data_IF_700077688128
#
_entry.id   IF_700077688128
#
_cell.length_a   1.000
_cell.length_b   1.000
_cell.length_c   1.000
_cell.angle_alpha   90.00
_cell.angle_beta   90.00
_cell.angle_gamma   90.00
#
_symmetry.space_group_name_H-M   'P 1'
#
loop_
_entity.id
_entity.type
_entity.pdbx_description
1 polymer ?
#
# COMPACT_ATOMS: atom_id res chain seq x y z
N UNK A 1 8.81 -29.59 25.96
CA UNK A 1 9.01 -29.29 26.81
C UNK A 1 10.10 -27.94 26.82
N UNK A 2 10.07 -26.51 26.90
CA UNK A 2 10.98 -25.28 27.06
C UNK A 2 10.12 -24.88 28.51
N UNK A 3 11.22 -24.81 29.52
CA UNK A 3 10.60 -24.64 30.97
C UNK A 3 11.20 -23.05 31.04
N UNK A 4 10.38 -22.29 30.46
CA UNK A 4 10.64 -21.24 30.43
C UNK A 4 9.96 -20.75 32.08
N UNK A 5 10.80 -20.16 33.10
CA UNK A 5 10.40 -19.90 34.53
C UNK A 5 9.12 -19.76 34.67
N UNK A 6 8.00 -20.53 35.09
CA UNK A 6 6.98 -19.83 35.22
C UNK A 6 7.09 -18.37 35.82
N UNK A 7 7.76 -18.22 36.70
CA UNK A 7 8.02 -16.71 37.21
C UNK A 7 8.17 -15.42 36.50
N UNK A 8 9.03 -16.22 35.07
CA UNK A 8 9.51 -15.33 33.98
C UNK A 8 7.75 -14.86 33.34
N UNK A 9 7.34 -15.92 33.32
CA UNK A 9 5.78 -16.19 32.57
C UNK A 9 4.62 -15.63 32.85
N UNK A 10 4.82 -15.56 34.31
CA UNK A 10 3.86 -14.53 34.92
C UNK A 10 4.60 -13.07 35.30
N UNK A 11 6.04 -13.27 35.17
CA UNK A 11 6.01 -11.72 35.41
C UNK A 11 5.77 -10.77 33.74
N UNK A 12 6.23 -11.52 33.11
CA UNK A 12 5.99 -11.03 31.45
C UNK A 12 4.51 -10.64 31.16
N UNK A 13 3.33 -11.51 31.38
CA UNK A 13 1.78 -10.88 31.99
C UNK A 13 1.79 -9.87 32.43
N UNK A 14 2.40 -9.67 33.61
CA UNK A 14 1.89 -9.22 34.60
C UNK A 14 2.27 -7.64 34.16
N UNK A 15 3.06 -7.08 33.48
CA UNK A 15 4.01 -6.11 32.81
C UNK A 15 2.91 -6.10 31.83
N UNK A 16 2.56 -6.86 30.82
CA UNK A 16 1.63 -6.64 29.48
C UNK A 16 0.70 -6.16 29.97
N UNK A 17 -0.01 -6.51 31.02
CA UNK A 17 -1.33 -6.67 31.20
C UNK A 17 -1.83 -5.32 31.90
N UNK A 18 -0.74 -4.40 32.89
CA UNK A 18 -0.57 -3.39 33.19
C UNK A 18 -1.06 -2.10 32.16
N UNK A 19 -1.80 -1.39 32.74
CA UNK A 19 -2.55 -0.10 31.83
C UNK A 19 -1.56 0.75 31.40
N UNK A 20 -0.60 0.83 32.48
CA UNK A 20 0.33 2.17 32.19
C UNK A 20 1.14 1.42 30.63
N UNK A 21 1.56 0.13 30.79
CA UNK A 21 2.44 -0.15 29.68
C UNK A 21 1.49 -0.22 28.37
N UNK A 22 0.25 -0.48 28.61
CA UNK A 22 -0.47 -0.50 27.41
C UNK A 22 -0.49 0.62 26.72
N UNK A 23 -0.92 1.83 27.77
CA UNK A 23 -1.04 3.08 27.76
C UNK A 23 0.25 4.04 26.84
N UNK A 24 1.49 3.63 27.38
CA UNK A 24 2.47 3.81 27.21
C UNK A 24 2.89 3.77 25.48
N UNK A 25 2.35 2.18 25.72
CA UNK A 25 3.10 1.59 23.87
C UNK A 25 1.99 2.28 22.75
N UNK A 26 0.65 2.53 22.96
CA UNK A 26 0.02 3.17 22.13
C UNK A 26 0.53 4.60 21.96
N UNK A 27 0.92 5.38 22.95
CA UNK A 27 1.38 6.67 23.18
C UNK A 27 2.15 6.87 21.92
N UNK A 28 3.22 5.85 22.04
CA UNK A 28 4.90 5.56 21.15
C UNK A 28 3.96 5.58 19.70
N UNK A 29 3.26 4.57 19.83
CA UNK A 29 2.70 4.59 18.40
C UNK A 29 2.41 6.07 17.57
N UNK A 30 1.39 6.40 18.16
CA UNK A 30 0.78 7.52 17.86
C UNK A 30 1.84 8.43 17.86
N UNK A 31 3.37 8.92 18.80
CA UNK A 31 4.29 9.48 18.38
C UNK A 31 5.14 9.26 16.86
N UNK A 32 5.56 8.13 16.64
CA UNK A 32 6.05 7.23 15.75
C UNK A 32 5.08 7.65 14.58
N UNK A 33 4.05 7.63 14.59
CA UNK A 33 3.12 8.31 13.24
C UNK A 33 3.01 9.20 13.44
N UNK A 34 2.90 10.13 13.78
CA UNK A 34 3.30 11.51 14.02
C UNK A 34 4.53 12.00 13.21
N UNK A 35 6.17 11.58 13.82
CA UNK A 35 7.38 12.03 13.25
C UNK A 35 7.42 11.32 11.83
N UNK A 36 6.39 10.52 10.94
CA UNK A 36 6.40 9.83 9.56
C UNK A 36 5.70 10.61 9.15
N UNK A 37 4.90 11.66 9.53
CA UNK A 37 4.15 12.35 8.54
C UNK A 37 5.17 14.18 8.94
N UNK A 38 5.58 13.85 9.47
CA UNK A 38 6.70 15.15 9.21
C UNK A 38 8.31 14.80 8.47
N UNK A 39 8.11 13.83 7.69
CA UNK A 39 9.02 13.32 7.33
C UNK A 39 8.87 13.55 5.53
N UNK A 40 9.24 14.79 5.00
CA UNK A 40 9.25 14.85 3.67
C UNK A 40 9.27 13.60 2.94
N UNK A 41 8.41 13.48 1.53
CA UNK A 41 8.72 12.00 0.73
C UNK A 41 9.26 12.35 -0.51
N UNK A 42 9.51 13.66 -0.46
CA UNK A 42 10.45 14.22 -2.02
C UNK A 42 11.74 14.34 -1.73
N UNK A 43 11.88 14.14 -0.18
CA UNK A 43 13.30 14.13 -0.12
C UNK A 43 14.49 13.49 -0.06
N UNK A 44 14.43 13.05 -1.33
CA UNK A 44 15.84 11.80 -1.78
C UNK A 44 17.24 12.37 -1.30
N UNK A 45 17.91 11.43 -0.69
CA UNK A 45 18.83 11.82 0.37
C UNK A 45 20.17 12.32 -0.89
N UNK A 46 19.73 12.61 -2.06
CA UNK A 46 20.81 13.16 -2.96
C UNK A 46 20.42 14.33 -3.20
N UNK A 47 19.49 15.23 -2.53
CA UNK A 47 18.80 16.32 -3.24
C UNK A 47 18.76 17.72 -2.55
N UNK A 48 19.24 17.26 -1.22
CA UNK A 48 18.91 18.11 -0.06
C UNK A 48 20.05 17.78 1.19
N UNK A 49 20.90 19.14 1.92
CA UNK A 49 21.57 18.46 3.16
C UNK A 49 21.27 17.96 4.13
N UNK A 50 21.24 16.95 4.79
CA UNK A 50 20.83 16.24 6.10
C UNK A 50 20.58 17.54 7.12
N UNK A 51 19.12 17.94 6.84
CA UNK A 51 19.06 19.05 7.98
C UNK A 51 19.16 18.58 9.66
N UNK A 52 19.64 19.19 10.50
CA UNK A 52 19.56 17.99 12.12
C UNK A 52 18.69 17.51 12.57
N UNK A 53 17.31 18.64 12.06
CA UNK A 53 16.22 17.91 12.11
C UNK A 53 15.89 16.32 11.89
N UNK A 54 15.98 15.99 10.58
CA UNK A 54 15.89 14.93 10.04
C UNK A 54 16.73 13.86 10.54
N UNK A 55 18.09 13.85 11.03
CA UNK A 55 18.62 12.73 11.89
C UNK A 55 18.28 12.74 13.05
N UNK A 56 17.53 13.78 13.91
CA UNK A 56 16.72 13.13 14.87
C UNK A 56 15.76 12.52 14.48
N UNK A 57 14.61 13.14 14.09
CA UNK A 57 13.43 12.10 13.81
C UNK A 57 14.11 10.75 12.69
N UNK A 58 14.72 10.84 12.71
CA UNK A 58 15.48 9.35 12.04
C UNK A 58 15.52 8.24 13.23
N UNK A 59 16.34 8.86 14.02
CA UNK A 59 17.07 8.47 15.43
C UNK A 59 15.78 7.80 16.14
N UNK A 60 14.81 9.04 16.34
CA UNK A 60 13.73 8.29 17.16
C UNK A 60 12.62 7.21 16.39
N UNK A 61 12.76 7.61 15.46
CA UNK A 61 11.95 6.75 14.44
C UNK A 61 12.40 5.32 14.68
N UNK A 62 13.81 4.88 14.83
CA UNK A 62 14.40 3.23 15.25
C UNK A 62 14.39 2.99 16.62
N UNK A 63 14.31 4.41 17.19
CA UNK A 63 14.60 3.66 19.12
C UNK A 63 12.77 3.25 19.10
N UNK A 64 12.28 3.91 18.55
CA UNK A 64 10.68 3.18 18.79
C UNK A 64 10.24 2.13 17.90
N UNK A 65 11.11 1.75 17.01
CA UNK A 65 11.06 0.74 16.36
C UNK A 65 12.11 -0.90 17.00
N UNK A 66 12.83 -0.59 17.95
CA UNK A 66 13.43 -1.07 19.05
C UNK A 66 12.51 -1.75 20.34
N UNK A 67 11.35 -0.73 20.45
CA UNK A 67 10.81 -0.55 21.70
C UNK A 67 9.54 -1.76 21.51
N UNK A 68 8.73 -1.64 20.21
CA UNK A 68 8.16 -2.08 19.74
C UNK A 68 8.79 -4.09 19.41
N UNK A 69 10.01 -3.91 19.04
CA UNK A 69 10.43 -5.41 19.03
C UNK A 69 10.52 -5.76 20.58
N UNK A 70 10.80 -5.08 21.39
CA UNK A 70 11.06 -5.70 22.65
C UNK A 70 9.42 -6.09 23.17
N UNK A 71 8.64 -5.22 22.76
CA UNK A 71 7.45 -5.52 23.65
C UNK A 71 6.87 -7.00 22.52
N UNK A 72 6.72 -7.35 21.62
CA UNK A 72 6.44 -8.04 20.78
C UNK A 72 7.17 -9.60 21.05
N UNK A 73 8.35 -9.28 21.64
CA UNK A 73 9.13 -10.44 22.18
C UNK A 73 8.45 -10.76 23.50
N UNK A 74 8.12 -9.64 24.45
CA UNK A 74 7.37 -9.91 25.18
C UNK A 74 6.37 -10.97 24.95
N UNK A 75 5.40 -10.35 24.25
CA UNK A 75 4.43 -10.94 23.98
C UNK A 75 4.32 -12.56 23.71
N UNK A 76 5.17 -12.49 22.81
CA UNK A 76 5.74 -13.99 22.29
C UNK A 76 6.07 -15.02 23.52
N UNK A 77 6.84 -14.35 24.39
CA UNK A 77 7.23 -15.05 25.91
C UNK A 77 6.10 -15.02 26.36
N UNK A 78 5.35 -14.28 26.55
CA UNK A 78 3.70 -14.44 27.47
C UNK A 78 2.67 -15.05 26.87
N UNK A 79 2.75 -15.67 25.27
CA UNK A 79 1.20 -16.20 25.35
C UNK A 79 2.23 -17.66 24.51
N UNK A 80 3.70 -18.11 24.52
CA UNK A 80 3.67 -18.88 23.83
C UNK A 80 3.92 -19.73 22.29
N UNK A 81 5.29 -19.78 21.84
CA UNK A 81 5.55 -19.92 20.34
C UNK A 81 4.61 -20.86 19.58
N UNK A 82 4.19 -22.04 19.81
CA UNK A 82 3.41 -23.24 19.39
C UNK A 82 2.82 -24.13 20.51
N UNK A 83 3.02 -24.43 21.55
CA UNK A 83 2.42 -24.98 22.60
C UNK A 83 1.39 -24.26 23.82
N UNK A 84 0.36 -24.12 23.42
CA UNK A 84 -0.59 -23.35 24.57
C UNK A 84 -2.38 -23.88 23.50
N UNK A 85 -2.98 -23.59 24.75
CA UNK A 85 -4.27 -23.75 24.27
C UNK A 85 -4.67 -22.12 23.64
N UNK A 86 -4.22 -21.00 23.38
CA UNK A 86 -3.74 -19.90 22.91
C UNK A 86 -3.06 -19.44 22.14
N UNK A 87 -2.34 -20.55 20.81
CA UNK A 87 -0.53 -20.67 20.83
C UNK A 87 -0.75 -19.20 19.67
N UNK A 88 0.32 -18.38 19.94
CA UNK A 88 0.51 -17.10 19.31
C UNK A 88 -0.23 -17.20 18.00
N UNK A 89 0.68 -18.16 17.08
CA UNK A 89 0.29 -18.43 15.54
C UNK A 89 -0.82 -18.96 15.70
N UNK A 90 -2.11 -19.01 15.72
CA UNK A 90 -2.90 -19.19 15.92
C UNK A 90 -3.98 -17.48 15.67
N UNK A 91 -4.00 -16.97 16.04
CA UNK A 91 -4.28 -15.65 16.05
C UNK A 91 -3.83 -14.75 14.59
N UNK A 92 -4.54 -14.18 13.57
CA UNK A 92 -3.75 -13.63 12.30
C UNK A 92 -3.42 -12.31 12.89
N UNK A 93 -3.98 -11.37 13.92
CA UNK A 93 -3.43 -10.40 13.93
C UNK A 93 -2.13 -10.37 14.79
N UNK A 94 -1.72 -11.34 15.33
CA UNK A 94 -0.63 -11.97 16.32
C UNK A 94 0.58 -12.20 15.07
N UNK A 95 0.45 -12.72 13.77
CA UNK A 95 1.08 -12.89 12.88
C UNK A 95 1.30 -12.13 11.97
N UNK A 96 0.64 -10.81 11.65
CA UNK A 96 0.44 -10.02 10.70
C UNK A 96 1.89 -9.00 11.51
N UNK A 97 1.21 -8.94 12.92
CA UNK A 97 2.40 -7.83 13.55
C UNK A 97 3.66 -8.48 13.94
N UNK A 98 3.61 -9.88 13.82
CA UNK A 98 5.25 -10.74 13.72
C UNK A 98 5.84 -10.33 11.90
N UNK A 99 4.95 -10.16 10.63
CA UNK A 99 5.24 -10.09 9.45
C UNK A 99 5.88 -8.50 9.71
N UNK A 100 5.22 -7.50 10.33
CA UNK A 100 5.44 -6.13 10.07
C UNK A 100 7.37 -6.05 10.89
N UNK A 101 7.28 -6.66 11.96
CA UNK A 101 7.96 -6.75 12.53
C UNK A 101 9.26 -7.33 11.62
N UNK A 102 9.37 -8.18 11.16
CA UNK A 102 10.07 -8.90 10.48
C UNK A 102 10.77 -8.05 8.95
N UNK A 103 9.88 -7.51 8.48
CA UNK A 103 10.36 -6.46 7.71
C UNK A 103 10.73 -5.43 7.94
N UNK A 104 10.18 -5.09 9.01
CA UNK A 104 11.16 -3.75 9.82
C UNK A 104 12.86 -4.12 10.04
N UNK A 105 12.59 -5.30 10.58
CA UNK A 105 14.35 -5.91 10.84
C UNK A 105 15.01 -6.01 9.50
N UNK A 106 14.51 -6.18 8.63
CA UNK A 106 14.84 -6.50 6.94
C UNK A 106 15.70 -5.39 6.62
N UNK A 107 15.62 -4.49 6.71
CA UNK A 107 15.41 -2.95 6.25
C UNK A 107 16.67 -2.71 7.14
N UNK A 108 17.22 -3.21 8.32
CA UNK A 108 18.23 -2.40 9.07
C UNK A 108 19.64 -3.43 8.73
N UNK A 109 19.05 -4.74 8.46
CA UNK A 109 20.22 -5.89 7.95
C UNK A 109 20.53 -5.30 6.57
N UNK A 110 19.72 -4.95 5.78
CA UNK A 110 19.58 -4.83 3.70
C UNK A 110 20.46 -3.18 3.66
N UNK A 111 21.38 -3.07 4.91
CA UNK A 111 22.29 -2.00 4.15
C UNK A 111 23.01 -1.71 3.25
N UNK A 112 23.41 -2.76 2.26
CA UNK A 112 23.82 -3.38 0.82
C UNK A 112 22.93 -2.83 -0.30
N UNK A 113 23.03 -1.37 -0.09
CA UNK A 113 22.60 -1.21 -2.12
C UNK A 113 21.32 -1.50 -2.65
N UNK A 114 20.49 -2.07 -2.01
CA UNK A 114 18.96 -2.28 -2.43
C UNK A 114 18.19 -1.23 -2.16
N UNK A 115 17.43 -0.56 -3.27
CA UNK A 115 16.47 0.52 -3.53
C UNK A 115 15.22 0.26 -2.84
N UNK A 116 15.00 -0.18 -1.68
CA UNK A 116 13.98 -0.66 -0.28
C UNK A 116 13.05 0.61 -0.51
N UNK A 117 12.50 0.68 -1.69
CA UNK A 117 10.73 1.79 -1.42
C UNK A 117 10.20 0.89 -0.80
N UNK A 118 9.54 -0.12 -1.26
CA UNK A 118 8.90 -1.11 -0.91
C UNK A 118 8.87 -0.94 0.98
N UNK A 119 10.04 -1.73 0.77
CA UNK A 119 10.38 -1.49 3.01
C UNK A 119 9.99 -0.33 3.27
N UNK A 120 10.30 0.83 2.97
CA UNK A 120 10.43 2.23 3.38
C UNK A 120 8.02 2.42 3.39
N UNK A 121 7.97 1.70 2.66
CA UNK A 121 6.44 2.09 2.56
C UNK A 121 5.84 1.61 3.55
N UNK A 122 6.19 0.17 3.53
CA UNK A 122 5.48 -0.61 4.57
C UNK A 122 5.75 -0.30 6.05
N UNK A 123 6.55 0.65 6.39
CA UNK A 123 6.50 2.01 7.88
C UNK A 123 6.04 2.35 7.64
N UNK A 124 4.76 2.27 6.92
CA UNK A 124 2.99 3.58 7.28
C UNK A 124 2.43 2.71 7.41
N UNK A 125 2.50 0.74 7.46
CA UNK A 125 1.45 0.36 8.49
C UNK A 125 1.85 -0.27 9.89
N UNK A 126 2.92 0.57 10.70
CA UNK A 126 2.65 0.85 12.05
C UNK A 126 1.61 0.79 12.59
N UNK A 127 0.64 1.77 12.67
CA UNK A 127 -0.43 2.46 13.12
C UNK A 127 -1.27 0.77 12.88
N UNK A 128 -1.49 -0.28 12.03
CA UNK A 128 -2.03 -1.28 12.27
C UNK A 128 -1.84 -2.31 13.33
N UNK A 129 -0.52 -1.83 13.69
CA UNK A 129 -0.40 -2.82 15.09
C UNK A 129 -1.46 -2.03 16.17
N UNK A 130 -1.50 -0.48 16.23
CA UNK A 130 -2.75 -0.20 17.38
C UNK A 130 -3.49 -0.91 16.70
N UNK A 131 -4.44 -1.17 16.03
CA UNK A 131 -5.66 -1.91 15.83
C UNK A 131 -5.56 -3.16 16.06
N UNK A 132 -4.48 -3.70 16.44
CA UNK A 132 -4.60 -5.04 16.83
C UNK A 132 -4.84 -5.09 18.26
N UNK A 133 -4.52 -3.43 19.09
CA UNK A 133 -4.96 -3.48 20.42
C UNK A 133 -6.11 -3.01 21.10
N UNK A 134 -6.83 -1.82 20.35
CA UNK A 134 -8.01 -1.60 20.34
C UNK A 134 -9.20 -2.51 19.98
N UNK A 135 -9.77 -3.48 21.07
CA UNK A 135 -10.92 -4.73 20.58
C UNK A 135 -11.62 -3.92 19.94
N UNK A 136 -12.28 -2.95 20.38
CA UNK A 136 -13.03 -2.14 19.46
C UNK A 136 -12.84 -1.97 17.84
N UNK A 137 -11.53 -1.65 17.30
CA UNK A 137 -11.75 -1.77 16.06
C UNK A 137 -11.17 -3.25 15.59
N UNK A 138 -10.63 -4.09 16.07
CA UNK A 138 -10.91 -5.51 16.01
C UNK A 138 -12.16 -5.90 15.27
N UNK A 139 -13.01 -5.65 16.31
CA UNK A 139 -14.58 -6.21 16.46
C UNK A 139 -15.09 -5.43 14.49
N UNK A 140 -14.65 -4.54 14.46
CA UNK A 140 -15.52 -3.69 13.52
C UNK A 140 -14.57 -4.31 11.83
N UNK A 141 -13.25 -4.69 12.20
CA UNK A 141 -12.41 -5.25 11.03
C UNK A 141 -13.33 -6.58 10.56
N UNK A 142 -13.37 -7.41 11.85
CA UNK A 142 -13.53 -8.93 11.55
C UNK A 142 -15.14 -8.76 10.85
N UNK A 143 -16.04 -8.08 10.97
CA UNK A 143 -17.44 -7.63 11.02
C UNK A 143 -17.58 -7.07 9.79
N UNK A 144 -16.05 -6.03 8.88
CA UNK A 144 -16.04 -5.63 7.85
C UNK A 144 -15.39 -6.87 6.74
N UNK A 145 -14.69 -7.78 7.29
CA UNK A 145 -13.96 -9.55 6.57
C UNK A 145 -14.96 -10.22 6.38
N UNK A 146 -16.54 -10.43 7.19
CA UNK A 146 -17.01 -11.04 7.21
C UNK A 146 -17.99 -10.81 5.92
N UNK A 147 -18.68 -9.20 5.98
CA UNK A 147 -19.88 -8.89 4.89
C UNK A 147 -18.63 -8.57 3.65
N UNK A 148 -17.05 -9.04 3.45
CA UNK A 148 -16.45 -8.54 2.36
C UNK A 148 -16.67 -9.97 1.70
N UNK A 149 -17.01 -10.95 2.41
CA UNK A 149 -16.93 -12.55 1.82
C UNK A 149 -18.50 -12.14 0.93
N UNK A 150 -19.45 -11.84 1.60
CA UNK A 150 -20.68 -11.92 0.41
C UNK A 150 -20.43 -10.78 -0.03
N UNK A 151 -19.80 -9.76 -0.33
CA UNK A 151 -19.80 -8.43 -1.47
C UNK A 151 -18.77 -9.33 -2.54
N UNK A 152 -17.93 -10.25 -2.01
CA UNK A 152 -17.18 -10.81 -3.39
C UNK A 152 -17.97 -11.68 -4.19
N UNK A 153 -18.96 -12.76 -3.45
CA UNK A 153 -19.95 -12.87 -5.03
C UNK A 153 -20.65 -12.36 -5.65
N UNK A 154 -21.28 -11.05 -5.25
CA UNK A 154 -21.61 -9.87 -5.87
C UNK A 154 -20.93 -9.19 -6.76
N UNK A 155 -19.88 -9.34 -6.38
CA UNK A 155 -18.80 -8.60 -7.10
C UNK A 155 -18.10 -9.35 -8.38
N UNK A 156 -17.80 -10.71 -8.16
CA UNK A 156 -17.49 -11.27 -8.99
C UNK A 156 -18.64 -11.56 -10.52
N UNK A 157 -19.99 -11.17 -10.37
CA UNK A 157 -20.97 -11.34 -11.02
C UNK A 157 -20.66 -9.52 -11.86
N UNK A 158 -20.66 -8.62 -11.03
CA UNK A 158 -20.78 -7.32 -11.85
C UNK A 158 -19.12 -7.37 -12.28
N UNK A 159 -18.62 -7.65 -11.83
CA UNK A 159 -17.11 -7.60 -12.67
C UNK A 159 -17.24 -8.51 -14.24
N UNK A 160 -17.98 -9.95 -13.96
CA UNK A 160 -18.33 -10.26 -15.58
C UNK A 160 -19.03 -9.54 -16.19
N UNK A 161 -20.13 -8.92 -15.81
CA UNK A 161 -20.91 -7.80 -16.29
C UNK A 161 -19.72 -6.62 -16.96
N UNK A 162 -18.95 -6.00 -16.31
CA UNK A 162 -17.80 -5.55 -16.79
C UNK A 162 -17.24 -5.82 -17.42
N UNK A 163 -16.50 -6.83 -17.38
CA UNK A 163 -16.01 -7.52 -18.76
C UNK A 163 -16.40 -7.40 -19.94
N UNK A 164 -18.34 -8.19 -20.23
CA UNK A 164 -18.15 -8.42 -21.78
C UNK A 164 -18.62 -7.28 -21.98
N UNK A 165 -18.96 -5.76 -21.16
CA UNK A 165 -19.27 -4.60 -21.88
C UNK A 165 -18.16 -3.84 -21.92
N UNK A 166 -16.95 -3.87 -21.53
CA UNK A 166 -15.62 -3.55 -21.71
C UNK A 166 -15.33 -3.96 -23.02
N UNK A 167 -15.36 -5.36 -23.36
CA UNK A 167 -15.07 -6.12 -24.65
C UNK A 167 -15.46 -5.59 -25.87
N UNK A 168 -17.29 -5.07 -25.33
CA UNK A 168 -17.89 -4.62 -26.15
C UNK A 168 -17.60 -2.78 -26.40
N UNK A 169 -17.33 -2.16 -26.01
CA UNK A 169 -16.87 -0.91 -25.19
C UNK A 169 -15.29 -0.45 -26.24
N UNK A 170 -14.47 -1.65 -26.26
CA UNK A 170 -13.26 -1.55 -27.08
C UNK A 170 -14.04 -1.86 -28.20
N UNK A 171 -14.25 -3.07 -28.85
CA UNK A 171 -14.86 -3.10 -30.32
C UNK A 171 -15.58 -1.86 -30.55
N UNK A 172 -16.70 -0.91 -30.13
CA UNK A 172 -17.41 -0.05 -30.72
C UNK A 172 -17.12 1.36 -30.69
N UNK A 173 -15.94 1.63 -29.16
CA UNK A 173 -15.38 2.76 -29.32
C UNK A 173 -13.82 2.81 -29.78
N UNK A 174 -13.08 1.65 -30.49
CA UNK A 174 -11.65 1.60 -30.67
C UNK A 174 -11.23 2.89 -32.07
N UNK A 175 -10.79 3.30 -31.32
CA UNK A 175 -9.86 4.86 -32.04
C UNK A 175 -11.01 5.98 -31.95
N UNK A 176 -12.59 5.83 -31.72
CA UNK A 176 -13.50 6.88 -31.94
C UNK A 176 -12.74 8.42 -31.45
N UNK A 177 -12.43 7.97 -30.14
CA UNK A 177 -11.75 8.68 -29.25
C UNK A 177 -10.25 9.76 -29.90
N UNK A 178 -9.87 8.96 -30.39
CA UNK A 178 -8.95 9.64 -31.20
C UNK A 178 -8.42 10.66 -31.90
N UNK A 179 -9.70 10.35 -32.81
CA UNK A 179 -9.83 11.44 -33.84
C UNK A 179 -10.10 13.02 -33.85
N UNK A 180 -9.22 13.24 -33.26
CA UNK A 180 -9.11 14.45 -32.85
C UNK A 180 -7.61 15.58 -33.36
N UNK A 181 -7.90 16.74 -33.73
CA UNK A 181 -7.54 17.78 -34.49
C UNK A 181 -6.88 18.60 -33.86
N UNK A 182 -5.48 18.85 -33.46
CA UNK A 182 -4.59 19.95 -32.63
C UNK A 182 -3.82 20.97 -33.07
N UNK A 183 -3.89 22.08 -33.06
CA UNK A 183 -3.39 22.73 -33.95
C UNK A 183 -1.56 22.95 -33.01
N UNK A 184 -0.66 23.19 -34.05
CA UNK A 184 0.53 23.08 -33.79
C UNK A 184 1.18 24.03 -33.59
N UNK A 185 0.63 25.05 -33.39
CA UNK A 185 1.54 26.34 -32.49
C UNK A 185 0.75 26.80 -31.26
N UNK A 186 -0.46 26.39 -30.72
CA UNK A 186 -0.99 26.86 -29.46
C UNK A 186 -1.45 25.36 -28.50
N UNK A 187 -1.63 24.07 -29.51
CA UNK A 187 -1.65 22.90 -28.65
C UNK A 187 -3.14 22.75 -28.77
N UNK A 188 -4.43 23.77 -29.03
CA UNK A 188 -5.31 23.77 -28.65
C UNK A 188 -6.56 22.90 -29.49
N UNK A 189 -7.19 21.89 -28.84
CA UNK A 189 -8.40 20.95 -29.48
C UNK A 189 -9.39 21.97 -30.37
N UNK A 190 -9.86 21.67 -31.37
CA UNK A 190 -10.50 22.25 -32.34
C UNK A 190 -12.01 21.49 -32.09
N UNK A 191 -13.03 22.18 -31.65
CA UNK A 191 -14.43 21.80 -31.66
C UNK A 191 -15.14 21.18 -32.93
N UNK A 192 -15.63 20.41 -33.86
CA UNK A 192 -15.99 20.34 -34.81
C UNK A 192 -15.26 19.41 -36.32
N UNK A 193 -14.18 19.17 -35.81
CA UNK A 193 -13.24 17.89 -36.55
C UNK A 193 -12.87 17.61 -36.13
N UNK A 194 -12.97 16.16 -36.90
CA UNK A 194 -12.91 14.91 -36.73
C UNK A 194 -12.00 13.80 -37.70
N UNK A 195 -10.55 13.02 -37.03
CA UNK A 195 -9.79 12.94 -38.02
C UNK A 195 -10.46 11.23 -38.16
N UNK A 196 -10.97 11.40 -38.95
CA UNK A 196 -11.40 9.79 -39.21
C UNK A 196 -9.96 9.08 -39.11
N UNK A 197 -9.71 7.56 -38.35
CA UNK A 197 -8.68 6.85 -38.38
C UNK A 197 -9.23 5.69 -39.18
N UNK A 198 -8.59 5.08 -40.43
CA UNK A 198 -8.12 3.92 -41.30
C UNK A 198 -9.17 2.81 -40.56
N UNK A 199 -9.51 2.76 -39.32
CA UNK A 199 -10.32 1.29 -38.75
C UNK A 199 -11.47 1.03 -38.94
N UNK A 200 -12.08 2.69 -39.36
CA UNK A 200 -13.52 2.28 -39.96
C UNK A 200 -13.59 1.86 -42.05
N UNK A 201 -13.17 1.09 -42.30
CA UNK A 201 -12.93 -0.12 -43.28
C UNK A 201 -14.05 -0.29 -44.25
N UNK A 202 -15.17 0.44 -43.88
CA UNK A 202 -16.49 0.35 -44.14
C UNK A 202 -17.30 1.59 -44.96
N UNK A 203 -16.40 2.68 -44.79
CA UNK A 203 -16.89 4.09 -45.51
C UNK A 203 -15.72 4.91 -46.04
N UNK A 204 -16.48 5.31 -47.26
CA UNK A 204 -15.35 5.87 -48.34
C UNK A 204 -15.24 7.23 -48.18
N UNK A 205 -14.17 8.06 -47.74
CA UNK A 205 -13.24 9.17 -47.85
C UNK A 205 -12.24 9.46 -47.40
N UNK A 206 -11.35 10.00 -46.96
CA UNK A 206 -9.85 10.46 -46.77
C UNK A 206 -9.87 11.86 -45.38
N UNK A 207 -9.99 11.31 -44.64
CA UNK A 207 -10.05 12.58 -43.22
C UNK A 207 -8.72 12.58 -43.01
N UNK A 208 -8.04 13.82 -43.77
CA UNK A 208 -6.93 14.30 -42.89
C UNK A 208 -7.23 15.33 -42.30
N UNK A 209 -6.06 16.05 -41.18
CA UNK A 209 -6.38 17.45 -40.58
C UNK A 209 -5.93 18.48 -41.93
N UNK A 210 -6.91 19.64 -41.59
CA UNK A 210 -6.15 20.66 -42.43
C UNK A 210 -4.71 21.42 -42.32
N UNK A 211 -3.93 21.92 -43.26
CA UNK A 211 -2.63 21.91 -43.01
C UNK A 211 -2.44 22.67 -41.99
N UNK A 212 -1.20 22.48 -40.75
CA UNK A 212 -1.49 23.30 -39.81
C UNK A 212 -1.43 22.56 -38.88
N UNK A 213 -1.77 21.64 -38.49
CA UNK A 213 -3.06 20.68 -37.66
C UNK A 213 -2.35 19.47 -37.69
N UNK A 214 -1.48 18.90 -36.33
CA UNK A 214 -1.63 17.41 -35.68
C UNK A 214 -2.80 16.48 -35.54
N UNK A 215 -2.38 15.55 -35.92
CA UNK A 215 -3.24 14.16 -35.32
C UNK A 215 -2.71 13.77 -34.21
N UNK A 216 -3.78 13.16 -32.94
CA UNK A 216 -3.45 12.74 -31.80
C UNK A 216 -2.86 11.36 -31.85
N UNK A 217 -3.08 10.89 -33.29
CA UNK A 217 -2.43 9.23 -33.27
C UNK A 217 -1.22 8.90 -33.23
N UNK A 218 -0.75 8.05 -32.25
CA UNK A 218 0.56 6.98 -32.18
C UNK A 218 0.67 6.42 -33.03
N UNK A 219 1.82 6.63 -33.93
CA UNK A 219 1.64 5.91 -34.93
C UNK A 219 1.78 4.38 -34.42
N UNK A 220 0.98 3.58 -35.13
CA UNK A 220 0.74 2.51 -35.36
C UNK A 220 2.15 1.54 -36.26
N UNK A 221 3.12 1.66 -35.78
CA UNK A 221 4.34 0.65 -35.94
C UNK A 221 3.74 -0.24 -37.18
N UNK A 222 3.89 0.25 -38.14
CA UNK A 222 3.56 -0.83 -39.42
C UNK A 222 5.22 -1.84 -39.04
N UNK A 223 4.23 -3.17 -38.65
CA UNK A 223 5.48 -4.23 -38.47
C UNK A 223 4.90 -4.88 -40.49
N UNK A 224 5.94 -4.55 -40.78
CA UNK A 224 6.12 -5.50 -42.68
C UNK A 224 5.61 -6.79 -42.48
N UNK A 225 4.72 -7.30 -42.94
CA UNK A 225 4.70 -8.88 -43.27
C UNK A 225 5.44 -9.63 -43.80
#
# INVERSE_FOLDING_TARGET
MLPLNAKLRRLCILIIESSFWKLLIIMCVFASSFLLTLTDPLSTPQLQPVSPFRDRVELASKSFTILFLFEAVLEIIAHGLIFGKNAYLLSFWNILDAFILSVGMLEFVSSSGANLLALRALRVLRPLRAIKRFVWLKSCVEVLLQSFSDVLNTLFIVSFICLVASIAGVQLFAGVFRNRCYSIEDGVIMNGFICQSAAASYMPSPAQCPSGYGETSIPTLDLPH
#
